data_IF_059722180090
#
_entry.id   IF_059722180090
#
_cell.length_a   1.000
_cell.length_b   1.000
_cell.length_c   1.000
_cell.angle_alpha   90.00
_cell.angle_beta   90.00
_cell.angle_gamma   90.00
#
_symmetry.space_group_name_H-M   'P 1'
#
loop_
_entity.id
_entity.type
_entity.pdbx_description
1 polymer ?
#
# COMPACT_ATOMS: atom_id res chain seq x y z
N UNK A 1 -2.82 1.38 -10.06
CA UNK A 1 -2.38 0.50 -9.51
C UNK A 1 -3.11 -0.86 -9.65
N UNK A 2 -2.47 -1.90 -9.97
CA UNK A 2 -3.12 -2.96 -8.99
C UNK A 2 -2.03 -3.56 -7.97
N UNK A 3 -2.93 -4.21 -7.02
CA UNK A 3 -2.53 -4.93 -5.72
C UNK A 3 -1.42 -5.78 -6.35
N UNK A 4 -1.43 -6.14 -6.96
CA UNK A 4 -0.15 -7.58 -7.19
C UNK A 4 1.17 -6.55 -7.40
N UNK A 5 1.21 -5.31 -8.78
CA UNK A 5 1.73 -4.48 -8.71
C UNK A 5 2.54 -3.85 -7.55
N UNK A 6 2.41 -3.43 -6.87
CA UNK A 6 1.61 -2.72 -5.32
C UNK A 6 2.98 -3.51 -4.12
N UNK A 7 2.90 -4.72 -4.71
CA UNK A 7 3.09 -5.92 -3.93
C UNK A 7 4.53 -6.04 -4.32
N UNK A 8 4.98 -5.67 -5.78
CA UNK A 8 5.60 -5.90 -6.03
C UNK A 8 7.28 -4.66 -5.96
N UNK A 9 6.37 -3.58 -6.04
CA UNK A 9 6.83 -2.25 -5.94
C UNK A 9 7.44 -2.04 -4.32
N UNK A 10 6.75 -2.58 -3.49
CA UNK A 10 7.00 -2.83 -2.08
C UNK A 10 8.41 -3.93 -1.89
N UNK A 11 8.18 -4.64 -2.63
CA UNK A 11 9.48 -5.39 -2.53
C UNK A 11 11.12 -4.82 -2.75
N UNK A 12 10.46 -3.87 -3.95
CA UNK A 12 11.99 -3.24 -4.88
C UNK A 12 11.99 -2.34 -3.42
N UNK A 13 11.34 -1.96 -2.81
CA UNK A 13 11.93 -0.95 -2.09
C UNK A 13 12.59 -0.86 -1.02
N UNK A 14 12.14 -2.12 -0.47
CA UNK A 14 12.57 -2.69 1.03
C UNK A 14 13.64 -3.98 0.91
N UNK A 15 14.11 -4.75 -0.41
CA UNK A 15 15.25 -5.26 -1.01
C UNK A 15 16.42 -4.67 -0.82
N UNK A 16 17.06 -4.04 -0.87
CA UNK A 16 17.91 -2.46 -1.41
C UNK A 16 18.51 -2.72 0.58
N UNK A 17 17.42 -2.67 1.66
CA UNK A 17 17.92 -2.18 2.98
C UNK A 17 17.84 -3.57 4.09
N UNK A 18 17.21 -4.27 3.63
CA UNK A 18 17.44 -5.01 4.97
C UNK A 18 17.93 -6.16 4.55
N UNK A 19 18.98 -6.33 5.49
CA UNK A 19 19.52 -7.87 5.27
C UNK A 19 19.65 -8.88 6.08
N UNK A 20 18.06 -9.39 5.77
CA UNK A 20 17.79 -10.88 6.95
C UNK A 20 16.65 -11.57 6.69
N UNK A 21 17.05 -12.79 5.80
CA UNK A 21 16.00 -13.63 5.88
C UNK A 21 14.54 -13.98 6.40
N UNK A 22 14.32 -13.31 7.42
CA UNK A 22 13.07 -13.10 7.95
C UNK A 22 11.79 -12.15 7.51
N UNK A 23 12.06 -11.25 6.58
CA UNK A 23 11.52 -10.19 5.40
C UNK A 23 11.17 -10.48 4.64
N UNK A 24 11.72 -11.91 3.93
CA UNK A 24 11.40 -12.31 3.05
C UNK A 24 10.29 -12.46 2.20
N UNK A 25 8.70 -12.55 2.23
CA UNK A 25 7.56 -12.53 1.81
C UNK A 25 6.23 -11.94 2.86
N UNK A 26 6.60 -10.90 3.73
CA UNK A 26 5.54 -10.92 4.30
C UNK A 26 4.81 -9.34 4.11
N UNK A 27 4.99 -8.83 2.76
CA UNK A 27 4.72 -7.92 2.43
C UNK A 27 3.00 -8.20 1.29
N UNK A 28 3.08 -9.37 0.80
CA UNK A 28 1.67 -9.86 0.45
C UNK A 28 0.74 -10.47 1.45
N UNK A 29 1.38 -10.88 2.26
CA UNK A 29 0.67 -11.49 3.14
C UNK A 29 -0.31 -10.49 4.11
N UNK A 30 0.89 -9.38 5.11
CA UNK A 30 0.36 -8.56 5.85
C UNK A 30 -0.55 -7.13 4.78
N UNK A 31 -0.17 -6.75 3.89
CA UNK A 31 -0.95 -5.78 3.59
C UNK A 31 -1.71 -5.97 2.41
N UNK A 32 -1.54 -7.53 1.76
CA UNK A 32 -2.57 -7.84 0.72
C UNK A 32 -3.59 -7.37 0.59
N UNK A 33 -4.55 -7.74 1.80
CA UNK A 33 -5.74 -6.87 2.03
C UNK A 33 -5.96 -5.96 2.24
N UNK A 34 -4.96 -5.09 2.93
CA UNK A 34 -5.25 -3.52 2.81
C UNK A 34 -5.14 -3.02 1.01
N UNK A 35 -3.63 -3.67 0.39
CA UNK A 35 -3.69 -3.28 -1.32
C UNK A 35 -5.37 -3.62 -1.70
N UNK A 36 -5.55 -5.04 -1.68
CA UNK A 36 -7.58 -5.41 -2.24
C UNK A 36 -8.45 -4.21 -1.80
N UNK A 37 -8.07 -3.62 -0.60
CA UNK A 37 -9.65 -2.38 -0.30
C UNK A 37 -9.08 -1.57 -0.67
N UNK A 38 -7.23 -0.86 -1.34
CA UNK A 38 -7.67 0.34 -1.81
C UNK A 38 -7.75 0.07 -3.40
N UNK A 39 -7.37 -1.08 -3.81
CA UNK A 39 -8.12 -0.84 -5.19
C UNK A 39 -9.11 -1.13 -5.41
N UNK A 40 -9.89 -1.58 -4.80
CA UNK A 40 -11.40 -1.81 -4.76
C UNK A 40 -12.35 -0.53 -4.75
N UNK A 41 -11.67 0.39 -3.78
CA UNK A 41 -12.56 1.45 -3.15
C UNK A 41 -11.85 3.11 -3.92
N UNK A 42 -10.25 2.55 -4.11
CA UNK A 42 -9.58 3.85 -3.90
C UNK A 42 -8.91 4.18 -5.44
N UNK A 43 -8.22 5.26 -5.86
CA UNK A 43 -7.44 5.50 -6.66
C UNK A 43 -6.08 5.19 -7.22
N UNK A 44 -5.63 4.82 -8.19
CA UNK A 44 -4.05 4.30 -8.47
C UNK A 44 -3.16 5.25 -7.90
N UNK A 45 -3.58 6.71 -7.29
CA UNK A 45 -2.70 7.79 -6.82
C UNK A 45 -2.83 7.44 -4.76
N UNK A 46 -4.17 6.57 -4.64
CA UNK A 46 -4.17 6.74 -2.98
C UNK A 46 -3.44 5.13 -3.20
N UNK A 47 -3.71 4.27 -3.62
CA UNK A 47 -2.58 3.26 -3.47
C UNK A 47 -0.55 3.92 -3.41
N UNK A 48 -0.49 4.61 -4.34
CA UNK A 48 0.95 4.72 -4.67
C UNK A 48 1.24 5.76 -3.03
N UNK A 49 0.52 6.04 -2.84
CA UNK A 49 0.33 6.99 -1.13
C UNK A 49 0.29 6.05 -0.57
N UNK A 50 -0.21 4.93 -0.28
CA UNK A 50 0.15 4.29 0.75
C UNK A 50 1.23 3.42 0.79
N UNK A 51 1.55 2.52 -0.83
CA UNK A 51 2.84 2.12 -0.65
C UNK A 51 4.11 3.14 -0.28
N UNK A 52 4.19 4.05 -0.74
CA UNK A 52 4.94 5.56 -0.40
C UNK A 52 4.96 5.48 1.45
N UNK A 53 4.10 5.39 2.28
CA UNK A 53 4.44 5.96 3.56
C UNK A 53 4.61 4.32 4.21
N UNK A 54 4.40 3.29 3.47
CA UNK A 54 5.14 2.07 3.90
C UNK A 54 6.41 1.63 3.62
N UNK A 55 6.85 2.27 2.74
CA UNK A 55 8.47 2.86 2.05
C UNK A 55 9.21 3.64 2.71
N UNK A 56 8.48 4.58 3.35
CA UNK A 56 9.12 5.43 4.57
C UNK A 56 9.48 5.29 5.31
N UNK A 57 8.39 4.38 6.44
CA UNK A 57 8.18 3.71 7.48
C UNK A 57 9.25 2.36 7.58
N UNK A 58 9.38 1.92 6.61
CA UNK A 58 10.60 0.74 6.20
C UNK A 58 12.22 1.46 6.23
N UNK A 59 11.75 2.60 5.13
CA UNK A 59 13.42 3.69 5.46
C UNK A 59 14.21 3.95 6.70
N UNK A 60 13.17 4.50 7.49
CA UNK A 60 13.56 4.95 8.49
C UNK A 60 13.71 3.58 9.40
N UNK A 61 13.57 2.16 8.61
CA UNK A 61 14.28 0.74 9.83
C UNK A 61 12.81 0.56 11.01
N UNK A 62 11.73 1.36 10.53
CA UNK A 62 10.58 0.59 11.71
C UNK A 62 9.21 -0.16 10.32
N UNK A 63 8.92 -1.59 10.75
CA UNK A 63 7.68 -2.09 9.85
C UNK A 63 6.57 -1.35 10.61
N UNK A 64 5.87 -0.66 9.66
CA UNK A 64 4.55 -0.50 9.95
C UNK A 64 3.81 -1.26 10.41
N UNK A 65 2.41 -0.96 12.06
CA UNK A 65 1.54 -2.09 11.63
C UNK A 65 0.31 -1.97 10.69
N UNK A 66 0.14 -3.24 10.21
CA UNK A 66 -1.19 -3.70 9.11
C UNK A 66 -2.52 -2.40 9.53
N UNK A 67 -2.52 -2.22 10.83
CA UNK A 67 -3.82 -1.53 11.42
C UNK A 67 -3.72 -0.07 10.81
N UNK A 68 -2.53 0.27 11.31
CA UNK A 68 -2.23 2.37 11.13
C UNK A 68 -2.17 2.41 9.39
N UNK A 69 -1.39 1.53 8.67
CA UNK A 69 -1.64 1.63 7.16
C UNK A 69 -3.08 1.63 6.42
N UNK A 70 -4.00 0.13 7.54
CA UNK A 70 -5.35 0.60 6.71
C UNK A 70 -5.74 1.40 7.08
N UNK A 71 -5.59 2.49 8.21
CA UNK A 71 -6.28 3.53 8.88
C UNK A 71 -5.79 4.99 8.09
N UNK A 72 -4.53 4.98 7.67
CA UNK A 72 -3.83 5.83 6.62
C UNK A 72 -5.00 5.53 5.08
N UNK A 73 -4.93 4.32 5.04
CA UNK A 73 -5.76 3.96 3.73
C UNK A 73 -7.07 4.81 3.38
N UNK A 74 -7.89 4.77 4.87
CA UNK A 74 -9.37 4.52 4.37
C UNK A 74 -9.20 6.22 4.99
N UNK A 75 -8.33 7.17 5.55
CA UNK A 75 -8.06 8.41 5.63
C UNK A 75 -7.79 9.11 4.15
N UNK A 76 -6.71 8.40 3.70
CA UNK A 76 -6.84 8.96 2.24
C UNK A 76 -8.34 8.73 1.19
N UNK A 77 -8.84 7.68 1.29
CA UNK A 77 -10.56 7.74 0.80
C UNK A 77 -11.50 8.35 1.48
N UNK A 78 -11.36 9.03 2.49
CA UNK A 78 -12.16 9.73 3.33
C UNK A 78 -12.05 11.12 2.91
N UNK A 79 -10.60 11.36 3.15
CA UNK A 79 -10.07 12.95 3.01
C UNK A 79 -10.07 13.09 2.00
N UNK A 80 -10.51 12.96 0.35
CA UNK A 80 -10.17 12.90 -1.20
C UNK A 80 -11.16 13.12 -1.19
N UNK A 81 -12.41 12.95 -0.61
CA UNK A 81 -13.47 13.23 -1.18
C UNK A 81 -14.21 13.67 -2.72
N UNK A 82 -13.94 12.63 -3.28
CA UNK A 82 -14.37 12.27 -4.78
C UNK A 82 -15.44 10.88 -4.33
N UNK A 83 -16.92 10.79 -4.76
CA UNK A 83 -17.68 9.88 -5.02
C UNK A 83 -16.75 8.49 -5.51
N UNK A 84 -17.61 7.23 -5.62
CA UNK A 84 -17.00 6.14 -6.01
C UNK A 84 -17.21 6.01 -7.67
N UNK A 85 -17.28 6.94 -8.71
CA UNK A 85 -17.66 6.69 -9.73
C UNK A 85 -16.55 8.37 -10.74
N UNK A 86 -15.51 7.97 -11.10
CA UNK A 86 -15.01 8.04 -13.04
C UNK A 86 -14.02 7.27 -13.13
N UNK A 87 -14.64 6.84 -14.34
CA UNK A 87 -13.58 6.16 -15.21
C UNK A 87 -13.70 4.05 -15.11
N UNK A 88 -14.55 3.99 -16.44
CA UNK A 88 -15.15 4.43 -17.98
C UNK A 88 -16.37 3.09 -18.41
N UNK A 89 -17.44 4.06 -18.42
CA UNK A 89 -17.93 3.63 -19.63
C UNK A 89 -16.70 4.09 -20.99
N UNK A 90 -16.73 3.35 -22.06
CA UNK A 90 -16.25 3.77 -23.16
C UNK A 90 -15.73 2.29 -23.70
#
# INVERSE_FOLDING_TARGET
MRSDTAVRQLEYAVASKLEDDAWGHWESTVYGEVFDHVEANGTSADMAAVVGHISESVRDGHRPDPADVKAHADTLMTAGGKPLTDGGEE
#
